data_IF_210781696711
#
_entry.id   IF_210781696711
#
_cell.length_a   1.000
_cell.length_b   1.000
_cell.length_c   1.000
_cell.angle_alpha   90.00
_cell.angle_beta   90.00
_cell.angle_gamma   90.00
#
_symmetry.space_group_name_H-M   'P 1'
#
loop_
_entity.id
_entity.type
_entity.pdbx_description
1 polymer ?
#
# COMPACT_ATOMS: atom_id res chain seq x y z
N UNK A 1 21.08 -12.53 19.96
CA UNK A 1 21.49 -11.50 19.67
C UNK A 1 20.89 -10.28 20.27
N UNK A 2 20.46 -9.72 21.62
CA UNK A 2 19.90 -8.93 21.96
C UNK A 2 21.26 -7.76 22.69
N UNK A 3 21.89 -7.15 22.01
CA UNK A 3 22.54 -5.72 22.27
C UNK A 3 21.33 -4.79 22.56
N UNK A 4 21.70 -4.72 24.15
CA UNK A 4 20.90 -3.82 24.80
C UNK A 4 21.35 -2.22 24.25
N UNK A 5 19.82 -1.23 23.76
CA UNK A 5 20.10 -0.02 23.15
C UNK A 5 20.58 0.68 24.55
N UNK A 6 21.77 1.27 24.31
CA UNK A 6 22.07 2.52 24.67
C UNK A 6 21.55 3.37 23.19
N UNK A 7 20.51 4.24 23.98
CA UNK A 7 20.02 5.29 24.01
C UNK A 7 18.96 6.02 24.13
N UNK A 8 18.25 7.38 25.20
CA UNK A 8 16.97 7.68 25.26
C UNK A 8 16.55 9.05 24.26
N UNK A 9 17.55 8.28 23.12
CA UNK A 9 17.56 10.01 21.99
C UNK A 9 16.91 9.43 20.76
N UNK A 10 15.96 8.16 20.73
CA UNK A 10 15.00 8.22 19.56
C UNK A 10 13.88 9.37 19.47
N UNK A 11 13.04 9.26 20.56
CA UNK A 11 11.78 9.92 21.32
C UNK A 11 12.22 11.50 21.03
N UNK A 12 12.44 12.52 20.80
CA UNK A 12 12.42 13.55 20.50
C UNK A 12 11.55 14.72 21.27
N UNK A 13 11.19 15.70 22.24
CA UNK A 13 10.14 16.66 22.10
C UNK A 13 10.32 17.74 22.02
N UNK A 14 9.20 18.45 21.48
CA UNK A 14 9.46 19.79 20.65
C UNK A 14 7.50 20.06 20.62
N UNK A 15 7.95 21.71 20.71
CA UNK A 15 6.37 22.37 20.23
C UNK A 15 5.82 22.60 18.75
N UNK A 16 6.97 22.19 18.31
CA UNK A 16 6.61 21.74 16.99
C UNK A 16 5.82 20.61 15.95
N UNK A 17 6.20 19.78 17.25
CA UNK A 17 5.31 18.26 16.64
C UNK A 17 4.44 18.04 17.07
N UNK A 18 3.59 17.80 16.73
CA UNK A 18 2.22 17.33 16.67
C UNK A 18 1.98 16.30 18.53
N UNK A 19 0.99 16.97 19.23
CA UNK A 19 1.26 15.83 20.52
C UNK A 19 2.87 16.07 21.48
N UNK A 20 3.60 16.87 20.95
CA UNK A 20 4.83 16.96 22.15
C UNK A 20 5.59 16.52 21.56
N UNK A 21 6.09 15.18 20.82
CA UNK A 21 7.31 14.42 20.73
C UNK A 21 7.31 13.89 19.16
N UNK A 22 8.14 13.19 18.84
CA UNK A 22 8.56 12.27 17.77
C UNK A 22 7.53 11.33 17.69
N UNK A 23 7.47 10.93 18.55
CA UNK A 23 6.73 9.41 18.79
C UNK A 23 5.38 9.85 18.34
N UNK A 24 4.69 10.60 19.11
CA UNK A 24 3.25 10.94 19.10
C UNK A 24 3.15 11.17 17.75
N UNK A 25 3.91 12.19 17.18
CA UNK A 25 3.97 13.33 15.89
C UNK A 25 4.23 12.01 14.88
N UNK A 26 4.59 11.22 14.65
CA UNK A 26 4.78 9.73 13.54
C UNK A 26 3.66 8.77 13.96
N UNK A 27 3.10 8.45 14.99
CA UNK A 27 1.74 7.82 15.35
C UNK A 27 0.61 9.11 15.17
N UNK A 28 0.71 10.14 14.67
CA UNK A 28 -0.60 11.21 15.02
C UNK A 28 -1.38 10.45 13.71
N UNK A 29 -3.13 10.23 14.45
CA UNK A 29 -4.12 10.18 12.99
C UNK A 29 -3.58 10.75 12.14
N UNK A 30 -4.22 12.44 11.89
CA UNK A 30 -4.37 13.10 11.16
C UNK A 30 -2.92 12.58 10.15
N UNK A 31 -1.64 12.93 10.43
CA UNK A 31 -0.64 12.68 9.69
C UNK A 31 -0.89 11.31 8.80
N UNK A 32 -1.52 10.27 9.57
CA UNK A 32 -1.36 8.98 8.88
C UNK A 32 -2.41 9.12 8.02
N UNK A 33 -3.33 9.70 8.07
CA UNK A 33 -4.64 9.71 7.35
C UNK A 33 -4.43 10.49 6.19
N UNK A 34 -3.71 11.51 6.01
CA UNK A 34 -3.37 12.73 4.78
C UNK A 34 -2.11 11.46 4.15
N UNK A 35 -0.86 11.30 5.31
CA UNK A 35 0.38 10.76 4.29
C UNK A 35 0.04 9.12 3.40
N UNK A 36 -1.33 8.18 4.54
CA UNK A 36 -1.49 7.22 3.32
C UNK A 36 -2.43 7.47 2.38
N UNK A 37 -3.18 8.50 1.95
CA UNK A 37 -3.43 8.94 0.71
C UNK A 37 -2.72 9.05 -0.08
N UNK A 38 -0.84 9.43 0.27
CA UNK A 38 -0.20 9.34 -0.56
C UNK A 38 0.99 8.06 -0.68
N UNK A 39 0.29 7.49 -0.17
CA UNK A 39 0.77 5.88 -0.59
C UNK A 39 1.74 5.55 0.70
N UNK A 40 1.84 6.34 1.83
CA UNK A 40 3.02 6.53 2.93
C UNK A 40 3.16 4.67 3.77
N UNK A 41 2.06 4.12 3.96
CA UNK A 41 1.78 2.80 4.55
C UNK A 41 2.52 1.45 3.56
N UNK A 42 2.07 1.52 2.55
CA UNK A 42 2.69 0.73 1.42
C UNK A 42 4.04 1.38 1.45
N UNK A 43 4.34 2.47 0.96
CA UNK A 43 5.86 2.82 0.98
C UNK A 43 6.74 2.07 2.25
N UNK A 44 5.81 2.46 3.12
CA UNK A 44 7.11 2.23 4.52
C UNK A 44 7.01 0.31 4.49
N UNK A 45 6.22 -0.27 4.48
CA UNK A 45 6.34 -1.84 4.36
C UNK A 45 7.23 -2.25 3.46
N UNK A 46 6.67 -1.83 2.01
CA UNK A 46 7.79 -2.28 0.88
C UNK A 46 9.22 -1.82 1.12
N UNK A 47 9.43 -0.87 1.46
CA UNK A 47 10.88 -0.43 1.91
C UNK A 47 11.46 -1.21 2.87
N UNK A 48 10.58 -1.82 4.26
CA UNK A 48 10.79 -2.45 5.34
C UNK A 48 11.25 -4.02 4.91
N UNK A 49 10.35 -4.40 3.90
CA UNK A 49 10.75 -6.10 3.16
C UNK A 49 12.04 -5.87 2.61
N UNK A 50 12.29 -4.84 1.81
CA UNK A 50 13.80 -4.87 1.31
C UNK A 50 14.85 -4.53 2.47
N UNK A 51 14.71 -3.81 3.19
CA UNK A 51 15.94 -4.01 4.59
C UNK A 51 15.92 -5.10 5.19
N UNK A 52 14.69 -5.92 5.50
CA UNK A 52 14.68 -6.97 6.14
C UNK A 52 14.90 -7.99 4.84
N UNK A 53 15.13 -8.16 3.71
CA UNK A 53 15.62 -9.07 2.90
C UNK A 53 17.33 -9.00 3.09
N UNK A 54 17.52 -7.57 2.89
CA UNK A 54 19.18 -7.28 3.17
C UNK A 54 19.66 -7.90 4.50
N UNK A 55 19.47 -7.55 5.44
CA UNK A 55 19.78 -8.15 7.23
C UNK A 55 19.47 -9.96 7.02
N UNK A 56 17.97 -10.31 6.75
CA UNK A 56 18.02 -11.53 6.62
C UNK A 56 19.40 -12.44 5.80
N UNK A 57 19.56 -11.79 4.29
CA UNK A 57 20.92 -12.57 3.68
C UNK A 57 22.00 -12.69 4.42
N UNK A 58 22.37 -11.35 5.20
CA UNK A 58 23.69 -10.85 5.81
C UNK A 58 23.48 -11.89 6.78
N UNK A 59 22.71 -12.55 7.26
CA UNK A 59 22.33 -13.24 8.79
C UNK A 59 22.74 -14.78 7.94
N UNK A 60 22.76 -15.45 7.05
CA UNK A 60 23.57 -16.60 6.21
C UNK A 60 24.75 -17.10 7.21
N UNK A 61 24.83 -18.38 7.87
CA UNK A 61 26.02 -18.75 8.11
C UNK A 61 25.82 -18.60 9.97
N UNK A 62 24.71 -17.69 10.32
CA UNK A 62 24.59 -17.42 11.82
C UNK A 62 23.81 -18.12 12.20
N UNK A 63 23.84 -18.33 13.85
CA UNK A 63 22.75 -18.47 14.29
C UNK A 63 21.03 -17.94 14.64
N UNK A 64 19.85 -18.50 14.42
CA UNK A 64 18.70 -17.58 14.18
C UNK A 64 18.01 -18.59 14.99
N UNK A 65 17.08 -17.69 16.19
CA UNK A 65 15.80 -18.12 17.11
C UNK A 65 14.85 -18.60 16.65
N UNK A 66 14.56 -19.71 17.32
CA UNK A 66 13.27 -20.26 17.12
C UNK A 66 12.43 -20.00 18.28
N UNK A 67 11.18 -19.71 18.02
CA UNK A 67 10.14 -19.37 19.07
C UNK A 67 10.68 -20.31 20.45
N UNK A 68 10.76 -20.49 21.39
CA UNK A 68 10.25 -22.10 22.29
C UNK A 68 11.04 -23.26 22.20
N UNK A 69 12.04 -22.75 20.87
CA UNK A 69 12.82 -24.40 20.55
C UNK A 69 14.32 -23.93 20.59
N UNK A 70 15.31 -25.31 19.72
CA UNK A 70 16.40 -24.52 20.22
C UNK A 70 16.57 -24.05 18.26
N UNK A 71 18.03 -23.09 18.46
CA UNK A 71 18.35 -22.03 17.48
C UNK A 71 18.69 -22.74 16.16
N UNK A 72 18.80 -22.31 15.35
CA UNK A 72 19.32 -23.24 13.69
C UNK A 72 20.62 -22.11 13.18
N UNK A 73 21.24 -22.54 12.68
CA UNK A 73 21.86 -21.64 11.82
C UNK A 73 21.19 -22.03 10.45
N UNK A 74 21.04 -20.09 9.50
CA UNK A 74 20.58 -19.80 8.77
C UNK A 74 21.90 -20.29 7.31
N UNK A 75 21.20 -21.57 6.46
CA UNK A 75 21.80 -21.58 4.93
C UNK A 75 21.55 -21.31 3.99
N UNK A 76 19.79 -20.60 3.61
CA UNK A 76 19.67 -19.75 2.94
C UNK A 76 18.10 -18.97 3.27
N UNK A 77 17.91 -17.91 2.22
CA UNK A 77 16.82 -16.95 2.60
C UNK A 77 16.04 -17.12 1.09
N UNK A 78 14.57 -17.84 1.37
CA UNK A 78 13.93 -18.35 -0.14
C UNK A 78 13.01 -16.81 0.32
N UNK A 79 13.19 -16.33 -0.38
CA UNK A 79 11.57 -14.84 -0.85
C UNK A 79 10.52 -14.91 -1.58
N UNK A 80 9.53 -14.97 -1.19
CA UNK A 80 8.28 -15.71 -1.53
C UNK A 80 7.73 -14.28 -2.28
N UNK A 81 7.51 -13.44 -1.82
CA UNK A 81 7.32 -12.52 -1.96
C UNK A 81 7.34 -11.82 -3.34
N UNK A 82 8.66 -11.96 -4.05
CA UNK A 82 9.20 -11.54 -5.23
C UNK A 82 8.55 -12.46 -6.17
N UNK A 83 7.88 -14.03 -6.21
CA UNK A 83 7.54 -15.05 -7.02
C UNK A 83 6.03 -14.70 -7.03
N UNK A 84 5.43 -13.83 -7.73
CA UNK A 84 4.24 -13.56 -8.33
C UNK A 84 3.05 -14.95 -8.20
N UNK A 85 3.23 -16.04 -8.64
CA UNK A 85 2.57 -17.83 -8.30
C UNK A 85 2.52 -17.71 -7.28
N UNK A 86 3.15 -17.64 -6.46
CA UNK A 86 3.01 -18.44 -4.80
C UNK A 86 1.53 -17.20 -4.27
N UNK A 87 2.27 -16.23 -4.35
CA UNK A 87 0.98 -15.08 -3.91
C UNK A 87 -0.17 -15.26 -4.41
N UNK A 88 -0.51 -15.82 -5.87
CA UNK A 88 -1.40 -15.81 -6.39
C UNK A 88 -2.16 -17.52 -6.21
N UNK A 89 -1.29 -18.28 -5.69
CA UNK A 89 -1.42 -19.76 -5.30
C UNK A 89 -2.62 -19.70 -3.97
N UNK A 90 -1.32 -18.96 -2.83
CA UNK A 90 -1.93 -18.75 -1.88
C UNK A 90 -3.73 -17.94 -1.75
N UNK A 91 -3.68 -16.67 -2.46
CA UNK A 91 -4.94 -16.33 -2.95
C UNK A 91 -6.22 -17.60 -2.73
N UNK A 92 -5.71 -18.14 -4.27
CA UNK A 92 -6.94 -19.14 -4.66
C UNK A 92 -7.32 -20.33 -3.69
N UNK A 93 -6.67 -20.53 -2.78
CA UNK A 93 -6.40 -21.46 -1.46
C UNK A 93 -6.76 -20.75 -0.40
N UNK A 94 -7.50 -19.72 -0.34
CA UNK A 94 -7.53 -18.48 1.36
C UNK A 94 -6.09 -19.06 2.08
N UNK A 95 -5.14 -19.03 1.67
CA UNK A 95 -4.02 -19.30 2.80
C UNK A 95 -3.24 -17.88 2.47
N UNK A 96 -2.51 -17.70 3.83
CA UNK A 96 -1.65 -16.25 3.75
C UNK A 96 -0.07 -16.89 3.27
N UNK A 97 0.19 -16.20 2.44
CA UNK A 97 1.85 -16.03 2.22
C UNK A 97 2.96 -15.25 3.06
N UNK A 98 3.73 -15.79 3.76
CA UNK A 98 4.90 -15.36 4.44
C UNK A 98 5.83 -14.44 3.47
N UNK A 99 6.82 -13.53 3.70
CA UNK A 99 7.09 -13.00 3.24
C UNK A 99 8.44 -13.52 2.51
N UNK A 100 9.44 -14.13 3.76
CA UNK A 100 10.36 -15.08 3.25
C UNK A 100 10.36 -16.50 4.16
N UNK A 101 11.12 -17.80 3.97
CA UNK A 101 11.17 -19.08 3.80
C UNK A 101 13.14 -18.93 4.69
N UNK A 102 13.14 -19.02 5.95
CA UNK A 102 14.67 -19.33 6.56
C UNK A 102 14.67 -21.00 6.15
N UNK A 103 15.85 -21.08 5.59
CA UNK A 103 16.50 -22.99 5.65
C UNK A 103 17.21 -22.71 6.71
N UNK A 104 17.58 -23.62 7.26
CA UNK A 104 18.93 -23.76 7.93
C UNK A 104 19.37 -25.49 8.59
N UNK A 105 19.90 -25.13 9.40
CA UNK A 105 20.18 -26.51 10.14
C UNK A 105 20.39 -26.72 11.82
N UNK A 106 19.73 -27.26 12.22
CA UNK A 106 19.99 -27.23 13.90
C UNK A 106 21.19 -27.79 14.24
N UNK A 107 21.20 -26.33 15.39
CA UNK A 107 22.74 -26.48 16.41
C UNK A 107 22.83 -27.85 17.22
N UNK A 108 22.22 -28.55 17.15
CA UNK A 108 22.35 -29.72 17.59
C UNK A 108 22.51 -31.21 17.07
N UNK A 109 21.65 -31.10 16.08
CA UNK A 109 21.36 -32.61 15.59
C UNK A 109 21.64 -32.63 14.06
N UNK A 110 21.69 -31.19 13.55
CA UNK A 110 21.70 -30.82 12.14
C UNK A 110 20.51 -31.41 11.38
N UNK A 111 19.87 -31.63 11.99
CA UNK A 111 18.41 -31.62 11.23
C UNK A 111 17.96 -30.22 10.44
N UNK A 112 17.44 -30.30 9.24
CA UNK A 112 17.10 -29.40 8.43
C UNK A 112 15.90 -29.01 8.48
N UNK A 113 15.87 -27.62 9.05
CA UNK A 113 14.71 -26.67 9.66
C UNK A 113 14.28 -25.54 8.51
N UNK A 114 12.59 -25.74 8.49
CA UNK A 114 12.47 -24.47 7.89
C UNK A 114 11.53 -23.42 8.81
N UNK A 115 11.53 -21.97 8.46
CA UNK A 115 10.95 -21.11 9.31
C UNK A 115 10.35 -20.26 8.29
N UNK A 116 9.23 -19.58 8.48
CA UNK A 116 8.64 -18.87 8.42
C UNK A 116 8.92 -17.38 8.63
N UNK A 117 9.06 -16.36 7.75
CA UNK A 117 9.32 -14.71 8.29
C UNK A 117 8.66 -14.00 8.15
N UNK A 118 8.19 -12.80 8.48
CA UNK A 118 7.04 -12.01 7.88
C UNK A 118 7.96 -10.28 8.19
N UNK A 119 8.23 -9.52 7.54
CA UNK A 119 8.71 -8.26 7.33
C UNK A 119 6.97 -7.15 8.06
N UNK A 120 7.20 -7.44 9.53
CA UNK A 120 6.33 -6.02 10.16
C UNK A 120 7.14 -5.07 10.99
N UNK A 121 6.80 -3.74 9.79
CA UNK A 121 7.55 -2.14 9.99
C UNK A 121 6.77 -2.09 11.37
N UNK A 122 4.86 -1.97 11.61
CA UNK A 122 4.35 -2.04 12.85
C UNK A 122 4.02 -3.10 13.55
N UNK A 123 4.55 -3.41 14.71
CA UNK A 123 3.99 -4.77 15.42
C UNK A 123 2.86 -4.70 15.73
N UNK A 124 2.36 -3.93 16.44
CA UNK A 124 1.02 -3.20 16.57
C UNK A 124 -0.32 -4.35 15.35
N UNK A 125 0.57 -4.46 13.86
CA UNK A 125 -0.51 -5.09 13.03
C UNK A 125 -0.26 -6.76 12.60
N UNK A 126 0.66 -7.01 13.41
CA UNK A 126 0.93 -8.41 13.53
C UNK A 126 -0.61 -9.38 13.14
N UNK A 127 -0.73 -10.66 12.63
CA UNK A 127 -1.34 -11.57 12.41
C UNK A 127 -0.61 -12.74 12.74
N UNK A 128 -0.54 -13.66 13.83
CA UNK A 128 -0.02 -14.78 13.89
C UNK A 128 -0.09 -15.82 13.07
N UNK A 129 -1.33 -15.97 12.18
CA UNK A 129 -1.37 -16.63 11.44
C UNK A 129 -0.23 -16.93 10.16
N UNK A 130 0.28 -15.72 9.88
CA UNK A 130 1.16 -15.08 8.70
C UNK A 130 2.35 -16.47 9.07
N UNK A 131 2.78 -16.22 10.24
CA UNK A 131 3.96 -17.10 10.24
C UNK A 131 4.02 -18.90 10.89
N UNK A 132 2.73 -19.28 10.89
CA UNK A 132 2.32 -20.01 11.75
C UNK A 132 2.98 -21.45 10.92
N UNK A 133 3.33 -22.29 11.40
CA UNK A 133 4.00 -23.40 10.96
C UNK A 133 3.27 -24.54 9.93
N UNK A 134 1.45 -24.59 10.67
CA UNK A 134 0.20 -24.96 10.00
C UNK A 134 0.30 -24.62 8.56
N UNK A 135 0.25 -22.87 8.54
CA UNK A 135 -0.07 -21.86 7.62
C UNK A 135 0.70 -22.82 6.26
N UNK A 136 2.40 -22.83 6.42
CA UNK A 136 3.24 -23.10 5.54
C UNK A 136 3.43 -24.46 5.13
N UNK A 137 3.12 -25.13 5.77
CA UNK A 137 2.28 -26.65 5.70
C UNK A 137 1.86 -26.46 4.55
N UNK A 138 0.65 -25.95 4.65
CA UNK A 138 -0.34 -26.22 3.94
C UNK A 138 0.07 -25.29 2.51
N UNK A 139 0.22 -24.48 2.32
CA UNK A 139 1.35 -23.35 1.53
C UNK A 139 2.23 -24.73 0.32
N UNK A 140 2.72 -25.45 1.57
CA UNK A 140 3.79 -26.42 1.06
C UNK A 140 3.14 -27.78 0.22
N UNK A 141 1.95 -28.36 0.75
CA UNK A 141 1.25 -29.47 0.49
C UNK A 141 0.24 -28.93 -0.92
N UNK A 142 0.33 -27.88 -1.14
CA UNK A 142 -0.59 -27.30 -2.52
C UNK A 142 0.49 -27.78 -3.94
N UNK A 143 1.65 -28.50 -3.71
CA UNK A 143 2.77 -28.90 -4.54
C UNK A 143 2.99 -27.61 -6.00
N UNK A 144 2.72 -26.67 -5.42
CA UNK A 144 2.80 -25.24 -6.54
C UNK A 144 4.42 -24.55 -6.46
N UNK A 145 4.43 -23.24 -7.27
CA UNK A 145 5.55 -22.56 -6.67
C UNK A 145 6.47 -22.64 -5.36
N UNK A 146 5.99 -22.48 -4.41
CA UNK A 146 5.81 -22.42 -3.05
C UNK A 146 7.09 -23.99 -2.70
N UNK A 147 6.66 -24.54 -2.86
CA UNK A 147 7.03 -25.93 -2.92
C UNK A 147 8.36 -26.39 -3.63
N UNK A 148 7.83 -25.87 -5.02
CA UNK A 148 9.77 -26.19 -5.93
C UNK A 148 10.16 -25.41 -5.48
N UNK A 149 10.53 -23.80 -4.71
CA UNK A 149 11.54 -23.46 -4.21
C UNK A 149 12.04 -24.08 -3.62
N UNK A 150 11.45 -24.59 -2.06
CA UNK A 150 11.55 -24.95 -0.81
C UNK A 150 12.25 -26.43 -1.39
N UNK A 151 12.14 -27.04 -2.38
CA UNK A 151 12.36 -28.65 -2.91
C UNK A 151 14.21 -28.41 -3.74
N UNK A 152 14.25 -26.94 -4.42
CA UNK A 152 14.85 -27.27 -4.81
C UNK A 152 16.19 -26.21 -4.09
N UNK A 153 15.58 -25.63 -3.28
CA UNK A 153 16.58 -25.34 -1.95
C UNK A 153 17.47 -26.21 -1.13
N UNK A 154 16.30 -26.97 -0.63
CA UNK A 154 16.59 -28.24 -0.19
C UNK A 154 17.80 -29.16 -0.71
N UNK A 155 17.34 -29.74 -2.27
CA UNK A 155 18.19 -30.29 -3.02
C UNK A 155 19.54 -29.83 -3.16
N UNK A 156 20.06 -28.05 -3.51
CA UNK A 156 20.71 -27.54 -3.78
C UNK A 156 22.05 -28.15 -2.29
N UNK A 157 21.36 -27.44 -1.39
CA UNK A 157 21.72 -28.09 -0.22
C UNK A 157 22.44 -29.45 0.54
N UNK A 158 21.71 -30.17 -0.35
CA UNK A 158 22.12 -31.93 -0.19
C UNK A 158 20.87 -32.86 1.32
N UNK A 159 20.27 -31.58 1.80
CA UNK A 159 19.06 -31.44 2.96
C UNK A 159 18.34 -32.87 2.57
N UNK A 160 17.52 -33.06 3.64
CA UNK A 160 16.58 -33.87 3.90
C UNK A 160 15.57 -32.89 3.65
N UNK A 161 13.97 -33.36 3.81
CA UNK A 161 13.14 -32.60 3.91
C UNK A 161 13.03 -31.97 4.79
N UNK A 162 12.85 -30.73 5.33
CA UNK A 162 12.83 -29.68 6.68
C UNK A 162 11.68 -30.10 7.45
N UNK A 163 12.07 -29.65 8.66
CA UNK A 163 11.10 -29.51 9.62
C UNK A 163 10.78 -28.14 9.99
N UNK A 164 9.38 -28.07 9.61
CA UNK A 164 8.69 -26.58 9.50
C UNK A 164 8.31 -26.13 11.10
N UNK A 165 9.17 -24.77 11.76
CA UNK A 165 9.33 -24.94 13.21
C UNK A 165 8.35 -24.02 13.11
N UNK A 166 8.04 -23.25 14.04
CA UNK A 166 7.27 -21.56 14.99
C UNK A 166 7.72 -20.82 14.43
N UNK A 167 7.40 -19.92 13.20
CA UNK A 167 7.98 -18.43 12.41
C UNK A 167 8.15 -17.40 13.35
N UNK A 168 8.60 -16.54 12.77
CA UNK A 168 8.96 -15.14 13.47
C UNK A 168 8.39 -13.89 12.26
N UNK A 169 8.38 -12.75 13.13
CA UNK A 169 8.18 -11.47 12.24
C UNK A 169 9.70 -10.57 12.72
N UNK A 170 10.06 -9.77 11.53
CA UNK A 170 11.23 -9.09 11.81
C UNK A 170 10.57 -7.55 11.74
N UNK A 171 10.96 -6.78 13.01
CA UNK A 171 10.78 -5.71 13.18
C UNK A 171 11.94 -4.89 13.22
N UNK A 172 11.43 -3.00 12.90
CA UNK A 172 12.12 -2.20 13.76
C UNK A 172 12.97 -2.04 14.55
N UNK A 173 14.32 -1.92 14.95
CA UNK A 173 14.76 -2.08 16.26
C UNK A 173 14.76 -0.42 16.54
N UNK A 174 13.55 -0.35 17.26
CA UNK A 174 13.33 1.01 17.08
C UNK A 174 12.26 1.47 18.40
N UNK A 175 12.58 2.44 19.03
CA UNK A 175 11.70 2.83 20.27
C UNK A 175 9.99 2.96 20.10
N UNK A 176 9.82 3.25 18.70
CA UNK A 176 8.39 2.96 18.46
C UNK A 176 7.77 1.43 18.03
N UNK A 177 8.77 0.43 17.77
CA UNK A 177 8.42 -0.48 17.53
C UNK A 177 8.20 -1.31 18.97
N UNK A 178 9.18 -1.11 20.18
CA UNK A 178 8.49 -1.35 21.67
C UNK A 178 7.09 -1.02 21.69
N UNK A 179 7.04 0.51 21.52
CA UNK A 179 5.87 0.77 21.80
C UNK A 179 4.58 -0.09 21.40
N UNK A 180 4.25 0.05 20.06
CA UNK A 180 3.41 -0.45 19.29
C UNK A 180 3.42 -2.13 19.29
N UNK A 181 4.13 -2.92 20.24
CA UNK A 181 4.50 -4.03 20.11
C UNK A 181 3.85 -4.49 21.58
N UNK A 182 4.43 -3.74 22.55
CA UNK A 182 3.43 -3.64 23.90
C UNK A 182 2.04 -3.74 23.86
N UNK A 183 1.47 -2.89 23.19
CA UNK A 183 0.19 -3.42 22.62
C UNK A 183 -0.59 -4.66 21.86
N UNK A 184 -0.29 -5.78 21.66
CA UNK A 184 -0.49 -7.00 20.85
C UNK A 184 0.48 -8.01 21.85
N UNK A 185 1.34 -7.52 23.04
CA UNK A 185 2.17 -8.76 23.54
C UNK A 185 2.11 -8.70 24.75
N UNK A 186 1.05 -7.54 25.82
CA UNK A 186 0.50 -7.20 27.29
C UNK A 186 -1.18 -7.27 27.36
N UNK A 187 -1.27 -7.64 28.38
CA UNK A 187 -2.59 -7.54 28.84
C UNK A 187 -3.58 -8.55 27.91
N UNK A 188 -4.92 -8.57 28.34
CA UNK A 188 -6.15 -9.45 27.90
C UNK A 188 -6.17 -9.23 26.79
N UNK A 189 -5.55 -8.16 25.50
CA UNK A 189 -5.62 -9.02 24.10
C UNK A 189 -4.20 -9.21 23.49
N UNK A 190 -3.28 -9.80 24.12
CA UNK A 190 -2.12 -10.52 23.84
C UNK A 190 -2.66 -11.54 22.90
N UNK A 191 -1.83 -10.99 21.31
CA UNK A 191 -1.99 -12.14 20.46
C UNK A 191 -1.03 -12.81 19.81
N UNK A 192 0.46 -12.08 20.52
CA UNK A 192 1.44 -12.48 20.14
C UNK A 192 2.65 -12.50 21.11
N UNK A 193 3.38 -13.41 21.27
CA UNK A 193 4.34 -13.74 22.20
C UNK A 193 6.05 -12.73 21.34
N UNK A 194 6.14 -12.15 22.56
CA UNK A 194 7.38 -11.35 22.08
C UNK A 194 8.54 -12.17 21.66
N UNK A 195 8.95 -13.73 22.16
CA UNK A 195 9.78 -14.57 21.26
C UNK A 195 9.42 -14.77 19.73
N UNK A 196 8.16 -14.71 19.77
CA UNK A 196 7.80 -14.14 17.86
C UNK A 196 8.45 -13.05 16.82
N UNK A 197 9.09 -11.98 18.04
CA UNK A 197 9.63 -10.92 17.14
C UNK A 197 11.19 -10.59 17.27
N UNK A 198 11.73 -11.07 16.37
CA UNK A 198 13.08 -10.72 16.34
C UNK A 198 13.36 -9.23 15.54
N UNK A 199 14.04 -8.41 16.07
CA UNK A 199 14.17 -7.24 16.13
C UNK A 199 15.89 -6.63 14.78
N UNK A 200 15.40 -6.25 14.09
CA UNK A 200 16.70 -6.01 13.05
C UNK A 200 16.92 -4.36 12.99
N UNK A 201 18.15 -3.74 12.69
CA UNK A 201 18.53 -2.54 12.61
C UNK A 201 17.77 -1.94 11.45
N UNK A 202 17.41 -0.35 11.24
CA UNK A 202 16.55 0.04 10.70
C UNK A 202 17.13 0.55 9.19
N UNK A 203 18.28 1.26 9.52
CA UNK A 203 19.16 2.39 8.72
C UNK A 203 18.28 3.23 8.27
N UNK A 204 17.87 4.00 9.09
CA UNK A 204 16.91 5.15 8.31
C UNK A 204 17.76 6.16 6.97
N UNK A 205 19.00 6.55 7.29
CA UNK A 205 18.95 7.11 6.19
C UNK A 205 19.06 6.37 4.46
N UNK A 206 18.94 5.21 4.56
CA UNK A 206 18.94 4.11 3.45
C UNK A 206 17.26 3.99 2.99
N UNK A 207 16.32 3.98 3.92
CA UNK A 207 15.32 3.11 4.30
C UNK A 207 14.10 3.64 3.10
N UNK A 208 14.25 5.05 2.82
CA UNK A 208 13.71 5.27 1.68
C UNK A 208 14.44 6.04 0.75
N UNK A 209 15.23 5.46 0.32
CA UNK A 209 15.94 5.93 -0.63
C UNK A 209 15.83 5.48 -2.14
N UNK A 210 15.68 6.29 -3.01
CA UNK A 210 15.00 5.89 -4.56
C UNK A 210 13.72 6.53 -4.61
N UNK A 211 13.10 6.51 -3.77
CA UNK A 211 11.31 7.49 -3.52
C UNK A 211 11.47 8.90 -3.90
N UNK A 212 10.94 9.19 -4.74
CA UNK A 212 10.20 10.51 -5.16
C UNK A 212 10.02 11.44 -4.05
N UNK A 213 9.27 11.09 -2.70
CA UNK A 213 8.87 11.25 -1.83
C UNK A 213 10.37 11.30 -1.13
N UNK A 214 11.41 10.73 -0.68
CA UNK A 214 12.50 11.22 -0.52
C UNK A 214 13.22 12.63 -0.10
N UNK A 215 13.10 13.03 -1.01
CA UNK A 215 13.69 14.07 -1.43
C UNK A 215 13.20 15.53 -0.71
N UNK A 216 12.14 15.11 -0.32
CA UNK A 216 11.59 16.43 0.32
C UNK A 216 11.32 16.50 2.00
N UNK A 217 11.93 15.17 2.05
CA UNK A 217 12.52 14.85 3.88
C UNK A 217 13.67 16.08 4.17
N UNK A 218 14.13 16.73 3.67
CA UNK A 218 15.34 17.10 4.37
C UNK A 218 14.64 18.71 4.54
N UNK A 219 13.91 19.22 3.58
CA UNK A 219 13.30 20.06 3.27
C UNK A 219 12.50 20.47 4.79
N UNK A 220 11.35 19.79 4.56
CA UNK A 220 10.67 19.90 6.03
C UNK A 220 11.69 19.04 7.05
N UNK A 221 12.23 18.36 7.39
CA UNK A 221 13.21 18.30 8.76
C UNK A 221 13.70 20.15 8.83
N UNK A 222 14.01 20.65 7.89
CA UNK A 222 14.85 22.00 7.91
C UNK A 222 13.74 22.59 9.02
N UNK A 223 12.63 22.93 8.43
CA UNK A 223 11.44 23.22 9.03
C UNK A 223 11.43 23.37 10.72
N UNK A 224 11.58 22.42 10.95
CA UNK A 224 11.33 22.13 12.43
C UNK A 224 12.60 22.54 13.31
N UNK A 225 13.97 22.50 12.55
CA UNK A 225 15.12 22.63 12.95
C UNK A 225 15.27 21.25 14.43
N UNK A 226 14.78 19.75 14.01
CA UNK A 226 15.16 19.11 15.65
C UNK A 226 16.35 18.63 16.03
N UNK A 227 16.61 18.35 17.07
CA UNK A 227 18.34 17.85 17.82
C UNK A 227 18.79 16.82 16.87
N UNK A 228 17.65 15.81 16.30
CA UNK A 228 18.29 14.51 15.46
C UNK A 228 17.52 14.75 14.06
N UNK A 229 18.69 13.53 13.24
CA UNK A 229 18.32 14.14 11.93
C UNK A 229 17.93 12.52 11.47
N UNK A 230 16.71 12.76 10.48
CA UNK A 230 16.19 11.85 9.75
C UNK A 230 17.33 10.94 9.05
N UNK A 231 18.23 11.26 9.32
CA UNK A 231 19.14 9.97 8.67
C UNK A 231 19.83 9.04 9.50
N UNK A 232 19.53 9.84 10.82
CA UNK A 232 20.39 8.93 12.23
C UNK A 232 19.21 8.11 13.06
N UNK A 233 17.80 8.84 12.66
CA UNK A 233 17.02 8.63 13.77
C UNK A 233 15.57 7.93 12.97
N UNK A 234 15.15 6.85 12.75
CA UNK A 234 14.23 6.37 12.50
C UNK A 234 13.20 6.84 12.76
N UNK A 235 12.60 7.28 13.83
CA UNK A 235 11.14 7.94 14.14
C UNK A 235 11.17 9.37 13.21
N UNK A 236 11.80 10.28 13.38
CA UNK A 236 12.38 11.49 12.72
C UNK A 236 12.35 10.67 11.12
N UNK A 237 12.75 9.83 10.75
CA UNK A 237 12.59 9.41 9.34
C UNK A 237 11.57 9.43 8.71
N UNK A 238 10.14 8.41 9.58
CA UNK A 238 9.43 7.56 9.04
C UNK A 238 8.41 9.54 9.50
N UNK A 239 8.14 10.04 10.55
CA UNK A 239 7.72 11.22 10.69
C UNK A 239 7.36 12.44 9.11
N UNK A 240 8.65 12.27 9.45
CA UNK A 240 8.48 13.19 7.67
C UNK A 240 8.92 12.60 6.20
N UNK A 241 9.10 11.28 6.67
CA UNK A 241 8.54 10.86 5.24
C UNK A 241 6.68 10.92 4.71
N UNK A 242 6.53 10.70 6.09
CA UNK A 242 4.72 10.99 6.31
C UNK A 242 4.56 12.31 5.38
N UNK A 243 4.58 12.82 6.09
CA UNK A 243 4.58 14.64 5.61
C UNK A 243 4.60 14.85 4.33
N UNK A 244 6.49 14.19 3.91
CA UNK A 244 6.32 13.98 2.02
C UNK A 244 5.19 13.38 1.50
N UNK A 245 4.65 12.10 1.76
CA UNK A 245 3.33 11.83 1.33
C UNK A 245 2.32 12.51 1.21
N UNK A 246 1.80 13.00 1.90
CA UNK A 246 0.59 13.95 2.13
C UNK A 246 1.52 15.20 1.02
N UNK A 247 2.76 15.70 1.13
CA UNK A 247 2.81 16.93 0.27
C UNK A 247 2.75 15.97 -1.21
N UNK A 248 3.11 15.18 -1.88
CA UNK A 248 2.92 14.81 -3.08
C UNK A 248 1.29 14.57 -2.99
N UNK A 249 1.20 13.73 -2.29
CA UNK A 249 -0.50 14.03 -2.37
C UNK A 249 -1.77 14.96 -2.53
N UNK A 250 -1.37 16.17 -1.77
CA UNK A 250 -2.10 17.39 -1.89
C UNK A 250 -1.57 18.45 -3.14
N UNK A 251 -0.06 18.28 -3.49
CA UNK A 251 0.20 18.55 -5.01
C UNK A 251 -0.54 17.80 -6.14
N UNK A 252 -0.78 16.46 -5.98
CA UNK A 252 -1.37 15.91 -7.07
C UNK A 252 -3.07 16.27 -7.13
N UNK A 253 -3.63 16.51 -5.69
CA UNK A 253 -4.70 16.93 -5.52
C UNK A 253 -5.29 18.29 -6.15
N UNK A 254 -4.01 19.27 -6.06
CA UNK A 254 -4.14 20.77 -6.70
C UNK A 254 -3.92 20.58 -7.97
N UNK A 255 -3.45 19.77 -8.67
CA UNK A 255 -3.14 20.47 -10.04
C UNK A 255 -3.87 19.15 -10.85
N UNK A 256 -4.84 17.93 -10.12
CA UNK A 256 -5.82 16.88 -10.77
C UNK A 256 -6.93 17.55 -11.60
N UNK A 257 -7.47 17.66 -12.38
CA UNK A 257 -8.16 18.47 -13.13
C UNK A 257 -9.64 17.78 -12.95
N UNK A 258 -10.77 18.76 -13.02
CA UNK A 258 -11.73 18.42 -12.60
C UNK A 258 -12.59 17.50 -13.48
N UNK A 259 -12.39 17.59 -14.64
CA UNK A 259 -12.80 16.45 -15.68
C UNK A 259 -11.76 16.65 -16.84
N UNK A 260 -11.03 14.76 -16.93
CA UNK A 260 -10.35 14.89 -18.01
C UNK A 260 -10.01 13.14 -18.74
N UNK A 261 -9.89 13.00 -19.84
CA UNK A 261 -9.60 11.37 -20.36
C UNK A 261 -7.68 11.14 -19.76
N UNK A 262 -7.34 12.18 -19.71
CA UNK A 262 -5.83 11.95 -19.32
C UNK A 262 -5.41 11.86 -17.89
N UNK A 263 -4.72 10.69 -17.53
CA UNK A 263 -4.52 10.83 -16.35
C UNK A 263 -3.43 11.41 -15.51
N UNK A 264 -3.65 12.20 -14.30
CA UNK A 264 -2.89 13.47 -14.11
C UNK A 264 -0.86 13.10 -14.32
N UNK A 265 -0.53 13.89 -14.53
CA UNK A 265 0.93 13.59 -14.85
C UNK A 265 1.40 13.23 -12.88
N UNK A 266 2.91 12.67 -13.28
CA UNK A 266 3.07 12.29 -11.16
C UNK A 266 3.74 13.76 -10.40
N UNK A 267 3.78 13.61 -9.33
CA UNK A 267 4.13 14.90 -9.42
C UNK A 267 5.82 14.99 -8.98
N UNK A 268 6.22 15.51 -9.53
CA UNK A 268 7.53 15.94 -9.86
C UNK A 268 8.22 16.19 -8.69
N UNK A 269 9.22 16.06 -8.15
CA UNK A 269 9.70 16.19 -6.53
C UNK A 269 10.38 17.59 -6.67
N UNK A 270 10.86 18.24 -7.57
CA UNK A 270 11.59 19.68 -7.62
C UNK A 270 10.22 20.57 -7.81
N UNK A 271 8.85 20.44 -8.32
CA UNK A 271 8.13 21.49 -8.04
C UNK A 271 7.64 21.00 -6.65
N UNK A 272 7.22 19.73 -6.06
CA UNK A 272 6.79 19.59 -4.77
C UNK A 272 7.60 20.10 -3.83
N UNK A 273 9.00 20.45 -3.80
CA UNK A 273 9.87 21.19 -3.40
C UNK A 273 9.93 22.88 -3.39
N UNK A 274 10.09 22.82 -4.12
CA UNK A 274 9.30 24.43 -4.74
C UNK A 274 8.39 25.19 -3.92
N UNK A 275 7.14 24.29 -3.70
CA UNK A 275 5.89 24.60 -3.16
C UNK A 275 5.85 24.32 -1.86
N UNK A 276 6.82 23.76 -1.25
CA UNK A 276 6.89 23.10 0.33
C UNK A 276 7.82 24.52 0.82
N UNK A 277 9.01 24.68 -0.25
CA UNK A 277 9.81 26.42 0.24
C UNK A 277 9.11 27.33 0.00
N UNK A 278 7.96 27.26 -0.75
CA UNK A 278 7.20 28.91 -0.58
C UNK A 278 6.54 28.93 0.15
N UNK A 279 5.91 27.56 0.62
CA UNK A 279 4.74 27.78 1.87
C UNK A 279 5.41 27.89 3.62
N UNK A 280 6.51 26.89 3.11
CA UNK A 280 7.49 27.17 4.54
C UNK A 280 7.79 28.65 5.13
N UNK A 281 8.06 30.22 4.10
CA UNK A 281 7.65 31.50 4.90
C UNK A 281 6.88 31.47 5.91
N UNK A 282 5.74 30.77 5.71
CA UNK A 282 4.22 31.52 6.57
C UNK A 282 4.34 30.12 7.64
N UNK A 283 4.99 29.00 8.03
CA UNK A 283 4.27 27.81 8.84
C UNK A 283 5.43 27.98 9.94
N UNK A 284 5.14 27.40 11.62
CA UNK A 284 5.97 27.59 12.32
C UNK A 284 6.46 26.06 12.39
N UNK A 285 6.01 25.35 11.94
CA UNK A 285 5.86 23.43 11.73
C UNK A 285 5.82 23.09 10.66
N UNK A 286 6.52 22.09 10.02
CA UNK A 286 6.13 21.28 8.70
C UNK A 286 5.15 20.52 9.04
N UNK A 287 4.14 20.34 9.78
CA UNK A 287 2.94 19.52 10.68
C UNK A 287 1.99 21.07 10.06
N UNK A 288 2.29 22.24 10.49
CA UNK A 288 1.28 23.27 10.21
C UNK A 288 1.61 23.53 8.63
N UNK A 289 2.53 23.54 7.93
CA UNK A 289 2.77 23.88 6.66
C UNK A 289 1.55 22.92 5.82
N UNK A 290 1.93 21.28 6.42
CA UNK A 290 0.88 20.15 5.49
C UNK A 290 -0.58 20.56 6.61
N UNK A 291 -0.75 20.58 7.29
CA UNK A 291 -2.19 20.72 7.77
C UNK A 291 -2.73 22.25 7.07
N UNK A 292 -1.93 23.16 6.62
CA UNK A 292 -3.01 24.50 6.27
C UNK A 292 -2.88 23.99 4.54
N UNK A 293 -2.03 23.42 3.78
CA UNK A 293 -1.70 22.90 2.74
C UNK A 293 -3.18 22.06 2.42
N UNK A 294 -3.68 21.03 3.34
CA UNK A 294 -4.77 20.19 3.83
C UNK A 294 -5.96 20.78 3.46
N UNK A 295 -6.13 22.43 4.32
CA UNK A 295 -6.70 23.27 4.28
C UNK A 295 -7.47 23.62 2.65
N UNK A 296 -6.14 24.01 1.80
CA UNK A 296 -6.20 24.91 1.12
C UNK A 296 -6.47 24.41 -0.03
N UNK A 297 -6.47 22.98 -0.06
CA UNK A 297 -6.60 22.07 -0.81
C UNK A 297 -8.17 21.51 -1.28
N UNK A 298 -9.06 21.76 0.08
CA UNK A 298 -10.29 20.92 0.59
C UNK A 298 -11.37 21.55 -0.54
N UNK A 299 -11.05 23.28 -1.05
CA UNK A 299 -12.35 23.62 -2.16
C UNK A 299 -12.29 22.83 -3.82
N UNK A 300 -11.01 22.69 -3.90
CA UNK A 300 -10.50 21.77 -5.36
C UNK A 300 -11.63 20.17 -5.23
N UNK A 301 -10.78 19.50 -4.01
CA UNK A 301 -11.39 18.77 -3.94
C UNK A 301 -13.09 18.16 -3.92
N UNK A 302 -13.64 19.27 -2.88
CA UNK A 302 -15.07 19.47 -3.20
C UNK A 302 -15.93 19.65 -5.06
N UNK A 303 -14.70 20.37 -5.43
CA UNK A 303 -15.30 21.39 -6.62
C UNK A 303 -14.96 19.84 -7.82
N UNK A 304 -14.17 18.95 -7.57
CA UNK A 304 -13.70 17.90 -7.62
C UNK A 304 -15.02 16.62 -8.06
N UNK A 305 -15.64 16.58 -6.16
CA UNK A 305 -16.68 15.62 -6.55
C UNK A 305 -18.10 16.13 -7.08
N UNK A 306 -18.10 17.46 -6.56
CA UNK A 306 -19.27 17.93 -7.15
C UNK A 306 -19.48 18.15 -9.26
N UNK A 307 -18.51 17.88 -9.64
CA UNK A 307 -17.95 17.59 -10.86
C UNK A 307 -18.37 16.05 -10.95
N UNK A 308 -17.51 15.51 -10.32
CA UNK A 308 -18.44 14.07 -10.67
C UNK A 308 -19.49 13.32 -10.63
N UNK A 309 -20.47 14.11 -9.51
CA UNK A 309 -21.60 13.89 -9.59
C UNK A 309 -22.63 14.01 -10.33
N UNK A 310 -22.40 15.08 -10.99
CA UNK A 310 -22.91 15.90 -12.31
C UNK A 310 -22.58 14.95 -13.95
N UNK A 311 -20.89 14.83 -14.00
CA UNK A 311 -20.74 13.99 -14.92
C UNK A 311 -21.16 12.28 -14.45
N UNK A 312 -22.23 11.65 -14.89
CA UNK A 312 -22.55 10.68 -14.60
C UNK A 312 -23.51 10.10 -15.97
N UNK A 313 -23.64 8.35 -16.19
CA UNK A 313 -23.56 8.33 -17.49
C UNK A 313 -25.36 8.37 -17.24
N UNK A 314 -25.89 8.53 -18.26
CA UNK A 314 -27.04 9.42 -18.12
C UNK A 314 -28.32 7.95 -18.84
N UNK A 315 -28.16 6.79 -18.16
CA UNK A 315 -28.82 5.33 -18.64
C UNK A 315 -28.92 5.13 -17.23
N UNK A 316 -29.82 4.72 -16.85
CA UNK A 316 -29.66 4.01 -15.07
C UNK A 316 -29.54 2.41 -15.26
N UNK A 317 -29.18 2.22 -13.85
CA UNK A 317 -28.65 0.74 -14.08
C UNK A 317 -30.35 0.13 -13.97
N UNK A 318 -31.24 0.35 -13.69
CA UNK A 318 -32.06 -0.26 -13.66
C UNK A 318 -32.90 -0.40 -15.05
N UNK A 319 -32.67 0.82 -16.15
CA UNK A 319 -33.03 0.54 -17.61
C UNK A 319 -32.14 -0.54 -18.05
N UNK A 320 -31.02 -0.39 -17.76
CA UNK A 320 -29.45 -1.52 -18.75
C UNK A 320 -30.15 -2.74 -17.97
N UNK A 321 -30.48 -2.88 -16.66
CA UNK A 321 -30.95 -4.53 -16.62
C UNK A 321 -32.15 -4.80 -17.13
N UNK A 322 -32.96 -4.23 -17.20
CA UNK A 322 -34.28 -4.23 -17.93
C UNK A 322 -34.70 -4.97 -19.45
N UNK A 323 -33.46 -3.75 -20.12
CA UNK A 323 -33.15 -4.20 -21.39
C UNK A 323 -32.12 -5.84 -21.69
N UNK A 324 -31.20 -6.08 -20.89
CA UNK A 324 -30.32 -6.83 -20.86
C UNK A 324 -31.01 -7.60 -20.49
N UNK A 325 -32.34 -8.05 -19.48
CA UNK A 325 -33.26 -8.93 -19.29
C UNK A 325 -34.32 -9.50 -20.31
N UNK A 326 -34.88 -7.96 -21.16
CA UNK A 326 -35.18 -8.57 -22.27
C UNK A 326 -35.01 -9.07 -23.84
N UNK A 327 -33.86 -8.81 -23.67
CA UNK A 327 -32.87 -9.46 -24.55
C UNK A 327 -32.74 -10.71 -24.21
N UNK A 328 -32.85 -11.48 -22.91
CA UNK A 328 -32.69 -13.18 -22.78
C UNK A 328 -31.29 -13.45 -22.62
N UNK A 329 -30.52 -12.07 -21.59
CA UNK A 329 -29.73 -12.10 -20.73
C UNK A 329 -29.23 -11.53 -19.32
N UNK A 330 -30.35 -11.89 -19.01
CA UNK A 330 -30.89 -11.52 -17.31
C UNK A 330 -30.31 -12.53 -16.48
N UNK A 331 -29.44 -14.18 -16.44
CA UNK A 331 -29.27 -14.59 -15.65
C UNK A 331 -27.63 -14.46 -15.85
N UNK A 332 -27.04 -13.43 -17.01
CA UNK A 332 -25.26 -13.35 -16.82
C UNK A 332 -25.27 -12.22 -17.07
N UNK A 333 -24.87 -12.22 -15.34
CA UNK A 333 -23.81 -10.79 -14.65
C UNK A 333 -22.29 -10.21 -15.45
N UNK A 334 -21.98 -11.31 -16.55
CA UNK A 334 -21.23 -10.72 -17.00
C UNK A 334 -21.33 -10.13 -18.22
N UNK A 335 -22.79 -10.29 -18.92
CA UNK A 335 -23.35 -9.68 -20.08
C UNK A 335 -23.45 -7.84 -19.50
N UNK A 336 -24.13 -7.90 -18.31
CA UNK A 336 -24.23 -6.77 -17.59
C UNK A 336 -22.94 -6.07 -17.03
N UNK A 337 -21.94 -6.51 -16.79
CA UNK A 337 -20.48 -5.96 -16.44
C UNK A 337 -19.70 -5.54 -18.10
N UNK A 338 -19.56 -5.90 -18.89
CA UNK A 338 -19.01 -5.87 -19.95
C UNK A 338 -20.26 -4.45 -20.89
N UNK A 339 -20.99 -4.80 -20.79
CA UNK A 339 -22.37 -3.97 -21.55
C UNK A 339 -22.01 -2.45 -20.93
N UNK A 340 -21.96 -2.38 -19.10
CA UNK A 340 -21.85 -1.41 -18.54
C UNK A 340 -20.77 -0.62 -18.77
N UNK A 341 -19.35 -1.61 -18.46
CA UNK A 341 -18.16 -1.02 -18.47
C UNK A 341 -18.09 -0.21 -20.50
N UNK A 342 -18.25 -0.36 -21.05
CA UNK A 342 -18.17 -0.53 -22.57
C UNK A 342 -19.12 1.00 -22.68
N UNK A 343 -20.54 1.40 -21.89
CA UNK A 343 -21.04 2.94 -21.99
C UNK A 343 -20.26 3.40 -21.01
N UNK A 344 -20.00 3.46 -19.89
CA UNK A 344 -19.12 4.24 -19.04
C UNK A 344 -17.80 4.63 -20.05
N UNK A 345 -17.44 4.09 -20.34
CA UNK A 345 -16.10 4.50 -21.38
C UNK A 345 -16.55 5.52 -22.36
N UNK A 346 -17.51 5.01 -23.36
CA UNK A 346 -17.81 6.13 -24.65
C UNK A 346 -18.82 6.93 -23.70
N UNK A 347 -19.21 7.16 -22.60
CA UNK A 347 -20.01 8.14 -22.08
C UNK A 347 -19.03 9.03 -21.92
N UNK A 348 -17.53 8.39 -21.38
CA UNK A 348 -16.43 9.20 -20.56
C UNK A 348 -15.79 10.34 -21.56
N UNK A 349 -15.51 9.61 -22.90
CA UNK A 349 -15.45 10.03 -23.93
C UNK A 349 -15.96 10.89 -24.39
N UNK A 350 -17.37 11.14 -25.14
CA UNK A 350 -18.08 11.88 -25.37
C UNK A 350 -18.25 13.22 -24.51
N UNK A 351 -18.45 12.75 -23.54
CA UNK A 351 -18.85 13.47 -22.12
C UNK A 351 -17.38 14.73 -22.59
N UNK A 352 -16.34 14.55 -22.19
CA UNK A 352 -15.03 15.16 -22.65
C UNK A 352 -14.92 15.65 -24.39
N UNK A 353 -15.49 14.63 -25.35
CA UNK A 353 -15.56 15.28 -26.80
C UNK A 353 -16.23 17.37 -26.83
N UNK A 354 -17.08 16.92 -25.58
CA UNK A 354 -18.18 18.33 -25.69
C UNK A 354 -17.53 18.88 -24.78
N UNK A 355 -17.26 18.62 -23.55
CA UNK A 355 -16.57 19.84 -22.70
C UNK A 355 -15.13 19.93 -22.48
N UNK A 356 -14.42 19.58 -23.06
CA UNK A 356 -13.02 19.26 -23.11
C UNK A 356 -12.44 19.05 -21.61
N UNK A 357 -11.18 19.21 -21.49
CA UNK A 357 -10.95 19.12 -19.97
C UNK A 357 -10.75 20.43 -19.04
N UNK A 358 -11.29 19.83 -18.28
CA UNK A 358 -11.65 21.02 -17.29
C UNK A 358 -10.51 21.06 -16.05
N UNK A 359 -9.43 22.06 -15.82
CA UNK A 359 -8.41 22.19 -15.11
C UNK A 359 -8.70 22.37 -14.01
N UNK A 360 -8.14 22.24 -12.41
CA UNK A 360 -7.94 22.85 -11.07
C UNK A 360 -8.22 24.31 -11.14
N UNK A 361 -7.35 25.06 -12.12
CA UNK A 361 -7.45 26.29 -12.17
C UNK A 361 -8.01 27.34 -13.30
N UNK A 362 -9.18 26.42 -13.45
CA UNK A 362 -10.18 26.53 -14.68
C UNK A 362 -10.77 28.03 -14.27
N UNK A 363 -10.80 29.40 -15.07
CA UNK A 363 -11.20 30.65 -14.94
C UNK A 363 -12.48 31.00 -14.51
N UNK A 364 -13.49 29.98 -14.62
CA UNK A 364 -15.17 30.12 -14.74
C UNK A 364 -15.68 29.50 -13.46
N UNK A 365 -16.78 30.14 -13.02
CA UNK A 365 -17.20 29.58 -11.75
C UNK A 365 -17.72 28.43 -11.42
N UNK A 366 -17.55 27.57 -10.37
CA UNK A 366 -17.63 26.24 -10.19
C UNK A 366 -19.24 26.37 -10.59
N UNK A 367 -20.04 26.96 -10.38
CA UNK A 367 -21.33 26.94 -10.65
C UNK A 367 -21.88 26.50 -12.32
N UNK A 368 -21.28 27.77 -13.07
CA UNK A 368 -21.14 27.29 -14.57
C UNK A 368 -21.01 26.23 -14.91
N UNK A 369 -19.43 25.77 -14.27
CA UNK A 369 -18.50 24.50 -14.75
C UNK A 369 -20.16 23.02 -14.60
N UNK A 370 -20.44 23.20 -13.27
CA UNK A 370 -21.16 22.43 -13.26
C UNK A 370 -22.76 22.28 -13.98
N UNK A 371 -22.93 23.13 -14.67
CA UNK A 371 -24.08 23.62 -15.45
C UNK A 371 -23.73 22.90 -16.86
N UNK A 372 -22.71 23.33 -17.04
CA UNK A 372 -22.24 23.03 -18.42
C UNK A 372 -21.90 21.45 -18.59
N UNK A 373 -21.31 20.45 -17.94
CA UNK A 373 -21.21 19.37 -17.61
C UNK A 373 -22.27 18.67 -17.22
N UNK A 374 -23.70 19.31 -16.71
CA UNK A 374 -24.94 18.32 -16.29
C UNK A 374 -25.51 18.41 -17.82
N UNK A 375 -25.14 19.12 -18.49
CA UNK A 375 -26.07 19.53 -19.83
C UNK A 375 -25.40 19.01 -20.79
N UNK A 376 -24.48 18.72 -20.79
CA UNK A 376 -23.49 17.71 -21.62
C UNK A 376 -23.71 16.13 -21.69
N UNK A 377 -23.37 16.15 -19.70
CA UNK A 377 -24.15 14.30 -19.64
C UNK A 377 -25.86 14.29 -19.96
N UNK A 378 -26.63 14.99 -20.03
CA UNK A 378 -28.04 15.00 -20.69
C UNK A 378 -28.35 14.82 -21.74
N UNK A 379 -27.35 15.47 -22.46
CA UNK A 379 -27.66 15.50 -24.03
C UNK A 379 -27.07 14.74 -24.67
N UNK A 380 -26.24 13.38 -24.04
CA UNK A 380 -25.52 12.82 -24.54
C UNK A 380 -26.85 10.84 -24.52
N UNK A 381 -27.56 11.37 -23.41
CA UNK A 381 -29.09 9.89 -23.12
C UNK A 381 -29.29 9.30 -24.59
N UNK A 382 -29.39 10.11 -25.60
CA UNK A 382 -30.24 9.22 -26.56
C UNK A 382 -29.26 8.10 -27.23
N UNK A 383 -27.66 8.95 -27.44
CA UNK A 383 -26.14 7.95 -27.91
C UNK A 383 -26.23 6.97 -27.09
N UNK A 384 -26.61 7.89 -25.74
CA UNK A 384 -25.65 5.92 -25.23
C UNK A 384 -27.14 4.90 -24.97
N UNK A 385 -28.35 5.11 -25.16
CA UNK A 385 -29.07 4.26 -25.37
C UNK A 385 -29.44 3.64 -26.78
N UNK A 386 -28.68 4.33 -27.62
CA UNK A 386 -28.28 3.72 -29.04
C UNK A 386 -27.37 2.75 -29.01
N UNK A 387 -26.15 2.99 -28.23
CA UNK A 387 -24.91 2.41 -27.90
C UNK A 387 -25.33 0.91 -27.21
N UNK A 388 -26.24 1.03 -25.98
CA UNK A 388 -26.70 0.10 -24.90
C UNK A 388 -27.55 -1.11 -25.74
N UNK A 389 -28.14 -0.45 -27.12
CA UNK A 389 -29.28 -1.50 -27.51
C UNK A 389 -28.17 -2.02 -28.45
N UNK A 390 -26.83 -1.70 -29.34
CA UNK A 390 -25.83 -2.01 -30.31
C UNK A 390 -25.24 -3.27 -29.30
N UNK A 391 -24.92 -2.62 -28.32
CA UNK A 391 -23.91 -3.80 -27.30
C UNK A 391 -24.41 -4.79 -26.55
N UNK A 392 -25.91 -4.70 -26.29
CA UNK A 392 -26.52 -6.28 -25.98
C UNK A 392 -26.94 -6.78 -27.14
N UNK A 393 -27.25 -6.03 -28.44
CA UNK A 393 -27.48 -7.00 -29.59
C UNK A 393 -25.74 -7.86 -30.06
N UNK A 394 -24.57 -7.29 -29.77
CA UNK A 394 -23.77 -7.85 -29.96
C UNK A 394 -23.08 -8.71 -28.95
N UNK A 395 -23.62 -8.63 -27.74
CA UNK A 395 -23.04 -9.48 -26.32
C UNK A 395 -24.10 -10.85 -27.10
N UNK A 396 -25.31 -10.75 -27.37
CA UNK A 396 -26.22 -11.56 -27.51
C UNK A 396 -25.75 -12.91 -28.69
N UNK A 397 -25.09 -12.35 -29.67
CA UNK A 397 -24.89 -12.42 -30.87
C UNK A 397 -23.47 -13.49 -30.39
N UNK A 398 -22.36 -13.05 -29.19
CA UNK A 398 -21.85 -13.87 -29.26
C UNK A 398 -21.76 -14.93 -27.97
N UNK A 399 -23.24 -14.87 -27.34
CA UNK A 399 -23.23 -15.84 -26.83
C UNK A 399 -24.06 -16.89 -27.42
N UNK A 400 -24.53 -16.54 -28.74
CA UNK A 400 -25.16 -17.48 -29.40
C UNK A 400 -24.23 -18.50 -30.37
N UNK A 401 -23.26 -17.51 -30.73
CA UNK A 401 -21.93 -18.12 -31.68
C UNK A 401 -21.57 -19.27 -30.37
N UNK A 402 -21.11 -19.15 -29.45
CA UNK A 402 -20.57 -19.79 -28.05
C UNK A 402 -21.63 -21.34 -28.03
N UNK A 403 -22.89 -21.62 -27.96
CA UNK A 403 -23.26 -22.23 -27.99
C UNK A 403 -23.33 -23.78 -29.02
N UNK A 404 -22.83 -22.77 -30.36
CA UNK A 404 -23.34 -23.86 -31.84
C UNK A 404 -22.05 -24.31 -31.72
N UNK A 405 -21.02 -24.01 -31.13
CA UNK A 405 -19.40 -24.37 -31.05
C UNK A 405 -18.98 -25.62 -30.43
N UNK A 406 -20.26 -26.15 -29.60
CA UNK A 406 -19.75 -27.18 -28.73
C UNK A 406 -20.78 -28.14 -28.75
#
# INVERSE_FOLDING_TARGET
MTTRRADNHENVESFHLPGGNLLSAALDRQVMIWSDRGGASRHIGDRWAIRSDEALRNSVGRTWPVPHDEPFEILDILRLDDVAEVSREANLHHLENPDFLLLGTQSGDGGPVLQAVDAKFAPDRIRPSQVSAEIVSNLLQLGGAAHKIVVDAVAAHGLSTPRIVRGVFVSPDSQMSDVLLQRVTTGRRATVDRAEVVTIPPHPGSLFAGLPESRVIGALARIDALPVTPRDNLISAIYYFRLSCACFHFWGEEHRPFLSTTPPPPPEPGRVAAIISARAEGADSAFELVDRWAIAIEPQVRARAAVSEVATLPVRIRELRSEIESAGLGEDNRALRIVRRDLDLAFRARLHDITGDILADDPRPLTQILDDVAHAARSLREEMLALMHESITKARATLADSTNGG
#
